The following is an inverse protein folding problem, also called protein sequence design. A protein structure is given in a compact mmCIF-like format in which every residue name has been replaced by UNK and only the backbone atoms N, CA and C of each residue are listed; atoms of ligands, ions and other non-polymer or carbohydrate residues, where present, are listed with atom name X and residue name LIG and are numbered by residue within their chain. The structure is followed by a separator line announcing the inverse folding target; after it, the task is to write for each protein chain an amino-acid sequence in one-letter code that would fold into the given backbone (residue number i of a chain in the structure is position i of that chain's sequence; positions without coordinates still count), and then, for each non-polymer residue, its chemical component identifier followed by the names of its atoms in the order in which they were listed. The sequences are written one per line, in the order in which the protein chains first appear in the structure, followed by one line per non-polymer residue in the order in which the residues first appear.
data_IF_888376060960
#
_entry.id   IF_888376060960
#
_cell.length_a   1.000
_cell.length_b   1.000
_cell.length_c   1.000
_cell.angle_alpha   90.00
_cell.angle_beta   90.00
_cell.angle_gamma   90.00
#
_symmetry.space_group_name_H-M   'P 1'
#
loop_
_entity.id
_entity.type
_entity.pdbx_description
1 polymer ?
#
# COMPACT_ATOMS: atom_id res chain seq x y z
N UNK A 1 -2.39 -30.91 3.51
CA UNK A 1 -1.92 -30.11 3.42
C UNK A 1 -1.92 -28.47 3.30
N UNK A 2 -1.52 -27.82 4.15
CA UNK A 2 -1.61 -26.21 4.30
C UNK A 2 -1.13 -25.31 2.86
N UNK A 3 -1.87 -24.77 2.50
CA UNK A 3 -1.17 -23.65 1.70
C UNK A 3 -0.78 -22.70 2.11
N UNK A 4 0.20 -22.00 2.31
CA UNK A 4 -0.10 -21.18 2.46
C UNK A 4 0.07 -19.72 1.52
N UNK A 5 -1.18 -18.99 1.93
CA UNK A 5 -1.46 -17.76 0.72
C UNK A 5 -0.04 -16.63 1.61
N UNK A 6 0.14 -16.15 0.58
CA UNK A 6 0.87 -14.88 1.01
C UNK A 6 -0.54 -13.36 0.98
N UNK A 7 -0.38 -12.83 2.08
CA UNK A 7 -0.87 -11.85 1.96
C UNK A 7 -0.22 -10.11 2.00
N UNK A 8 -0.33 -9.10 1.23
CA UNK A 8 0.32 -8.01 1.09
C UNK A 8 -0.35 -6.95 1.52
N UNK A 9 0.06 -5.83 2.17
CA UNK A 9 -0.61 -4.77 2.64
C UNK A 9 0.07 -3.62 1.76
N UNK A 10 -0.60 -2.89 1.20
CA UNK A 10 0.25 -1.72 0.70
C UNK A 10 -0.30 -0.26 1.64
N UNK A 11 0.27 0.57 1.74
CA UNK A 11 0.52 1.51 1.93
C UNK A 11 1.01 3.02 1.59
N UNK A 12 0.38 4.01 1.26
CA UNK A 12 0.96 4.70 0.23
C UNK A 12 0.10 6.56 0.82
N UNK A 13 0.32 7.44 0.76
CA UNK A 13 0.14 8.77 0.86
C UNK A 13 -0.80 8.86 -0.67
N UNK A 14 -0.21 8.47 -2.14
CA UNK A 14 -0.56 9.33 -3.09
C UNK A 14 -1.25 7.50 -3.80
N UNK A 15 -2.37 8.04 -3.85
CA UNK A 15 -3.19 6.81 -4.62
C UNK A 15 -2.69 6.50 -5.91
N UNK A 16 -1.84 6.90 -6.92
CA UNK A 16 -1.68 6.54 -8.32
C UNK A 16 -0.54 5.83 -8.00
N UNK A 17 0.58 5.97 -7.40
CA UNK A 17 1.49 5.54 -6.58
C UNK A 17 1.74 4.28 -5.99
N UNK A 18 0.36 4.19 -5.23
CA UNK A 18 -0.25 2.98 -4.64
C UNK A 18 -0.96 1.69 -5.73
N UNK A 19 -1.88 3.17 -6.39
CA UNK A 19 -1.77 1.51 -7.65
C UNK A 19 -1.13 0.98 -8.64
N UNK A 20 0.03 2.04 -9.00
CA UNK A 20 0.91 1.32 -9.90
C UNK A 20 1.92 0.29 -9.31
N UNK A 21 2.40 0.28 -7.93
CA UNK A 21 2.93 -0.73 -6.98
C UNK A 21 1.88 -2.21 -6.82
N UNK A 22 0.87 -1.86 -6.39
CA UNK A 22 -0.13 -2.56 -6.70
C UNK A 22 -0.20 -3.59 -7.76
N UNK A 23 -0.56 -2.99 -8.92
CA UNK A 23 -0.43 -3.71 -10.57
C UNK A 23 0.91 -4.41 -10.90
N UNK A 24 1.82 -3.63 -10.33
CA UNK A 24 3.29 -4.62 -10.40
C UNK A 24 3.50 -6.07 -9.79
N UNK A 25 3.10 -5.47 -8.79
CA UNK A 25 3.15 -7.09 -8.01
C UNK A 25 2.08 -7.89 -7.80
N UNK A 26 0.88 -7.98 -8.89
CA UNK A 26 0.03 -8.58 -9.44
C UNK A 26 0.43 -9.25 -10.72
N UNK A 27 0.84 -8.25 -11.86
CA UNK A 27 1.83 -9.07 -12.38
C UNK A 27 2.66 -9.73 -12.50
N UNK A 28 3.74 -9.51 -11.36
CA UNK A 28 4.80 -10.53 -10.93
C UNK A 28 4.12 -11.59 -10.02
N UNK A 29 3.10 -11.85 -9.41
CA UNK A 29 2.45 -12.96 -9.34
C UNK A 29 2.17 -13.58 -10.53
N UNK A 30 1.12 -13.18 -11.24
CA UNK A 30 0.79 -13.78 -12.58
C UNK A 30 2.15 -14.13 -13.10
N UNK A 31 2.61 -13.76 -13.64
CA UNK A 31 4.31 -14.04 -14.66
C UNK A 31 4.80 -15.45 -14.13
N UNK A 32 4.94 -15.51 -12.33
CA UNK A 32 4.77 -16.73 -11.56
C UNK A 32 4.29 -18.08 -11.78
N UNK A 33 2.83 -17.98 -11.70
CA UNK A 33 2.42 -18.74 -11.91
C UNK A 33 0.84 -18.78 -10.86
N UNK A 34 1.41 -17.61 -9.80
CA UNK A 34 0.17 -17.65 -8.56
C UNK A 34 -0.93 -16.95 -9.23
N UNK A 35 -2.27 -17.12 -8.35
CA UNK A 35 -3.06 -16.87 -8.64
C UNK A 35 -3.31 -15.83 -7.73
N UNK A 36 -4.20 -14.86 -8.26
CA UNK A 36 -3.98 -13.31 -7.10
C UNK A 36 -5.46 -12.91 -6.92
N UNK A 37 -5.98 -12.88 -5.83
CA UNK A 37 -7.38 -12.24 -5.47
C UNK A 37 -7.21 -11.30 -5.50
N UNK A 38 -7.63 -10.17 -6.13
CA UNK A 38 -7.59 -8.67 -6.55
C UNK A 38 -7.44 -7.92 -5.23
N UNK A 39 -6.55 -6.85 -6.04
CA UNK A 39 -6.39 -5.75 -4.64
C UNK A 39 -7.93 -5.30 -4.38
N UNK A 40 -8.02 -5.53 -3.09
CA UNK A 40 -9.15 -4.66 -2.18
C UNK A 40 -8.51 -3.38 -1.28
N UNK A 41 -9.61 -2.86 -1.72
CA UNK A 41 -9.28 -1.23 -1.53
C UNK A 41 -9.68 -1.18 0.23
N UNK A 42 -9.05 -0.45 1.45
CA UNK A 42 -9.46 -0.83 2.31
C UNK A 42 -9.98 0.83 2.58
N UNK A 43 -10.16 0.97 3.74
CA UNK A 43 -10.93 2.26 4.21
C UNK A 43 -9.95 3.31 3.76
N UNK A 44 -9.73 4.57 3.20
CA UNK A 44 -8.63 5.23 3.47
C UNK A 44 -8.57 6.18 4.48
N UNK A 45 -7.78 6.12 5.37
CA UNK A 45 -7.70 6.86 6.40
C UNK A 45 -6.98 8.31 6.74
N UNK A 46 -8.17 8.96 6.94
CA UNK A 46 -7.98 10.71 6.95
C UNK A 46 -7.50 11.38 7.78
N UNK A 47 -6.19 11.87 8.05
CA UNK A 47 -6.19 12.60 9.54
C UNK A 47 -5.96 14.01 9.08
N UNK A 48 -6.38 14.57 10.33
CA UNK A 48 -6.61 16.42 9.54
C UNK A 48 -6.15 16.91 11.05
N UNK A 49 -5.12 17.70 10.81
CA UNK A 49 -4.16 18.42 11.44
C UNK A 49 -4.75 19.83 11.59
N UNK A 50 -4.54 20.80 12.58
CA UNK A 50 -4.74 22.33 12.49
C UNK A 50 -3.26 22.80 13.33
N UNK A 51 -2.24 23.49 12.49
CA UNK A 51 -1.92 23.50 13.12
C UNK A 51 -1.19 25.72 13.43
N UNK A 52 -1.22 25.93 14.70
CA UNK A 52 -1.07 27.11 14.84
C UNK A 52 -0.01 27.85 15.11
N UNK A 53 0.44 28.84 13.87
CA UNK A 53 1.73 29.08 13.64
C UNK A 53 1.95 30.24 15.11
N UNK A 54 1.44 31.17 14.94
CA UNK A 54 2.07 32.39 16.27
C UNK A 54 0.10 32.01 16.95
N UNK A 55 0.62 32.42 18.54
CA UNK A 55 -0.20 32.41 19.33
C UNK A 55 -1.20 34.43 19.26
N UNK A 56 -0.43 35.20 18.42
CA UNK A 56 -0.41 36.53 18.20
C UNK A 56 -1.46 36.89 16.59
N UNK A 57 -0.84 35.99 16.03
CA UNK A 57 -1.61 36.00 14.79
C UNK A 57 -3.02 35.81 14.47
N UNK A 58 -4.07 36.19 13.51
CA UNK A 58 -5.24 36.07 13.30
C UNK A 58 -5.76 34.60 13.11
N UNK A 59 -6.66 34.09 13.06
CA UNK A 59 -7.42 33.19 12.71
C UNK A 59 -6.81 32.75 10.81
N UNK A 60 -6.51 33.64 10.44
CA UNK A 60 -5.74 33.25 9.17
C UNK A 60 -4.41 32.45 8.92
N UNK A 61 -4.24 32.52 9.92
CA UNK A 61 -2.52 31.85 10.64
C UNK A 61 -2.68 30.12 10.61
N UNK A 62 -3.62 29.80 10.48
CA UNK A 62 -4.58 28.35 11.35
C UNK A 62 -4.15 27.71 9.91
N UNK A 63 -3.46 26.49 9.60
CA UNK A 63 -3.73 26.01 8.56
C UNK A 63 -3.47 24.66 8.87
N UNK A 64 -4.97 23.72 8.11
CA UNK A 64 -5.60 22.96 8.30
C UNK A 64 -4.43 21.66 7.14
N UNK A 65 -3.68 20.47 7.77
CA UNK A 65 -3.45 19.70 6.74
C UNK A 65 -4.31 18.48 7.19
N UNK A 66 -4.02 18.09 5.85
CA UNK A 66 -5.17 16.65 5.76
C UNK A 66 -4.17 15.79 5.13
N UNK A 67 -4.05 14.53 5.65
CA UNK A 67 -3.14 13.46 5.65
C UNK A 67 -4.12 12.35 5.00
N UNK A 68 -3.89 11.92 3.91
CA UNK A 68 -5.04 10.93 3.65
C UNK A 68 -3.69 9.13 3.46
N UNK A 69 -4.33 8.48 4.12
CA UNK A 69 -3.34 7.07 3.75
C UNK A 69 -4.27 6.11 3.21
N UNK A 70 -3.69 5.87 1.84
CA UNK A 70 -4.73 4.75 1.47
C UNK A 70 -4.25 3.43 1.03
N UNK A 71 -4.67 2.71 1.03
CA UNK A 71 -4.39 1.14 1.52
C UNK A 71 -5.11 0.14 0.49
N UNK A 72 -4.33 -0.89 0.23
CA UNK A 72 -4.41 -1.96 -0.58
C UNK A 72 -4.19 -3.06 0.36
N UNK A 73 -5.00 -4.28 -0.36
CA UNK A 73 -4.55 -5.47 0.15
C UNK A 73 -4.73 -6.04 -1.06
N UNK A 74 -3.64 -6.90 -0.70
CA UNK A 74 -4.41 -8.32 -1.99
C UNK A 74 -3.64 -9.97 -1.47
N UNK A 75 -4.02 -10.77 -1.66
CA UNK A 75 -3.76 -12.35 -1.08
C UNK A 75 -3.16 -12.69 -2.62
N UNK A 76 -1.80 -13.40 -2.12
CA UNK A 76 -1.79 -14.54 -2.94
C UNK A 76 -1.64 -15.75 -2.70
N UNK A 77 -2.94 -16.82 -3.75
CA UNK A 77 -2.95 -18.30 -3.51
C UNK A 77 -2.03 -18.70 -4.37
N UNK A 78 -1.95 -19.95 -3.99
CA UNK A 78 -0.52 -21.01 -4.03
C UNK A 78 0.67 -20.45 -5.32
N UNK A 79 1.28 -19.80 -4.00
CA UNK A 79 2.50 -18.75 -4.44
C UNK A 79 3.39 -20.30 -4.56
N UNK A 80 4.12 -19.94 -5.51
CA UNK A 80 5.92 -20.57 -5.68
C UNK A 80 6.61 -19.95 -5.25
N UNK A 81 7.76 -21.15 -5.42
CA UNK A 81 9.05 -20.36 -4.73
C UNK A 81 10.01 -19.09 -5.73
N UNK A 82 9.32 -18.92 -6.77
CA UNK A 82 9.42 -18.11 -7.92
C UNK A 82 8.73 -17.12 -7.64
N UNK A 83 7.63 -17.11 -6.96
CA UNK A 83 6.60 -16.40 -6.67
C UNK A 83 7.50 -15.25 -5.57
N UNK A 84 7.33 -16.20 -4.17
CA UNK A 84 7.98 -15.11 -3.11
C UNK A 84 9.14 -14.64 -3.43
N UNK A 85 10.15 -15.50 -4.65
CA UNK A 85 11.67 -14.58 -5.26
C UNK A 85 11.64 -13.49 -5.84
N UNK A 86 10.61 -13.32 -6.58
CA UNK A 86 9.83 -12.48 -7.70
C UNK A 86 9.97 -11.27 -7.00
N UNK A 87 9.04 -11.25 -5.62
CA UNK A 87 8.11 -10.22 -4.96
C UNK A 87 9.37 -10.07 -4.05
N UNK A 88 10.62 -10.53 -3.39
CA UNK A 88 11.51 -9.77 -2.70
C UNK A 88 12.48 -9.07 -4.04
N UNK A 89 12.70 -9.38 -4.72
CA UNK A 89 13.34 -9.21 -5.58
C UNK A 89 12.61 -7.35 -6.46
N UNK A 90 11.19 -7.25 -6.19
CA UNK A 90 10.81 -6.20 -6.95
C UNK A 90 10.94 -5.33 -6.36
N UNK A 91 11.25 -4.07 -7.10
CA UNK A 91 11.61 -2.41 -6.05
C UNK A 91 10.50 -1.71 -6.48
N UNK A 92 10.05 -1.59 -5.56
CA UNK A 92 8.39 -0.67 -5.42
C UNK A 92 8.93 0.72 -5.44
N UNK A 93 7.88 1.38 -5.61
CA UNK A 93 8.47 2.95 -6.27
C UNK A 93 8.49 3.65 -4.34
N UNK A 94 9.48 4.43 -4.42
CA UNK A 94 9.55 5.31 -2.90
C UNK A 94 8.08 5.98 -2.58
N UNK A 95 7.84 5.97 -1.31
CA UNK A 95 6.76 6.49 -0.71
C UNK A 95 5.43 5.40 -0.95
N UNK A 96 5.97 4.06 -0.99
CA UNK A 96 4.69 3.02 -0.40
C UNK A 96 5.47 2.29 0.57
N UNK A 97 4.53 1.81 1.48
CA UNK A 97 4.96 0.80 2.41
C UNK A 97 4.60 -0.38 2.18
N UNK A 98 5.13 -1.28 2.32
CA UNK A 98 4.27 -3.40 1.96
C UNK A 98 5.42 -3.95 3.23
N UNK A 99 3.69 -4.71 3.50
CA UNK A 99 3.99 -5.31 4.64
C UNK A 99 3.38 -6.64 4.53
N UNK A 100 4.27 -7.94 4.21
CA UNK A 100 4.14 -8.96 4.00
C UNK A 100 3.93 -10.00 4.74
N UNK A 101 2.86 -10.25 4.72
CA UNK A 101 2.59 -12.03 5.72
C UNK A 101 2.46 -13.08 5.21
N UNK A 102 3.46 -14.16 5.80
CA UNK A 102 3.13 -15.19 5.29
C UNK A 102 1.92 -16.17 6.28
#
# INVERSE_FOLDING_TARGET
MDRQNIRIRLKAFDHRVLDCSTREIVNTAKRTGATVRGPIPLPTLIERFTVNRSPHVDKKSREQFEIRTHKRVLDIVDPTPQTVDALMKLDLSAGVDVEIKI
#
